data_IF_278987493812
#
_entry.id   IF_278987493812
#
_cell.length_a   1.000
_cell.length_b   1.000
_cell.length_c   1.000
_cell.angle_alpha   90.00
_cell.angle_beta   90.00
_cell.angle_gamma   90.00
#
_symmetry.space_group_name_H-M   'P 1'
#
loop_
_entity.id
_entity.type
_entity.pdbx_description
1 polymer ?
#
# COMPACT_ATOMS: atom_id res chain seq x y z
N UNK A 1 23.05 4.74 -9.97
CA UNK A 1 23.26 5.95 -10.52
C UNK A 1 25.08 5.42 -10.84
N UNK A 2 25.75 5.75 -11.82
CA UNK A 2 27.27 5.34 -12.47
C UNK A 2 27.75 6.06 -12.03
N UNK A 3 27.64 7.75 -11.77
CA UNK A 3 28.28 8.81 -11.64
C UNK A 3 27.38 10.29 -11.34
N UNK A 4 27.52 10.42 -10.21
CA UNK A 4 26.98 12.22 -10.09
C UNK A 4 27.33 13.11 -11.03
N UNK A 5 26.27 13.71 -11.17
CA UNK A 5 26.79 15.20 -11.90
C UNK A 5 27.87 15.94 -11.43
N UNK A 6 29.17 16.48 -12.32
CA UNK A 6 30.29 17.22 -11.81
C UNK A 6 29.60 19.10 -11.43
N UNK A 7 28.53 19.08 -12.18
CA UNK A 7 27.97 20.88 -12.02
C UNK A 7 27.88 20.91 -10.82
N UNK A 8 27.68 20.04 -9.77
CA UNK A 8 27.08 20.32 -8.65
C UNK A 8 28.16 19.97 -7.45
N UNK A 9 28.09 20.59 -6.98
CA UNK A 9 29.32 20.75 -5.15
C UNK A 9 28.36 19.31 -4.75
N UNK A 10 28.66 18.83 -4.80
CA UNK A 10 27.71 17.39 -3.54
C UNK A 10 28.88 17.72 -2.31
N UNK A 11 29.90 18.78 -2.24
CA UNK A 11 30.64 18.42 -0.78
C UNK A 11 30.19 19.61 0.09
N UNK A 12 29.24 20.17 -0.47
CA UNK A 12 29.05 21.94 0.20
C UNK A 12 27.30 21.57 0.50
N UNK A 13 26.68 20.71 -0.06
CA UNK A 13 25.20 20.24 0.22
C UNK A 13 24.70 19.83 1.22
N UNK A 14 22.95 20.25 2.02
CA UNK A 14 22.78 19.42 2.58
C UNK A 14 22.29 18.12 2.36
N UNK A 15 22.20 17.53 0.80
CA UNK A 15 21.80 16.61 0.25
C UNK A 15 22.59 15.04 -0.52
N UNK A 16 22.13 14.23 -0.73
CA UNK A 16 23.04 13.43 -0.53
C UNK A 16 22.57 12.58 -1.37
N UNK A 17 22.90 12.30 -2.91
CA UNK A 17 22.50 10.94 -4.13
C UNK A 17 21.95 9.46 -3.10
N UNK A 18 20.82 9.14 -3.13
CA UNK A 18 20.42 7.93 -2.55
C UNK A 18 20.77 7.04 -4.05
N UNK A 19 21.91 6.57 -3.83
CA UNK A 19 22.05 5.27 -4.97
C UNK A 19 21.23 3.72 -4.96
N UNK A 20 21.36 3.39 -3.34
CA UNK A 20 20.52 2.35 -2.98
C UNK A 20 19.74 2.28 -2.02
N UNK A 21 18.69 0.96 -1.86
CA UNK A 21 17.65 1.29 -1.02
C UNK A 21 18.42 1.05 0.18
N UNK A 22 17.89 1.82 1.16
CA UNK A 22 18.46 2.04 2.81
C UNK A 22 17.74 2.22 3.72
N UNK A 23 17.61 1.80 4.99
CA UNK A 23 16.45 2.05 5.96
C UNK A 23 16.43 3.91 6.20
N UNK A 24 15.04 4.17 6.27
CA UNK A 24 14.79 5.58 6.45
C UNK A 24 14.80 5.52 7.61
N UNK A 25 15.76 6.16 8.32
CA UNK A 25 15.69 6.49 10.26
C UNK A 25 15.08 6.62 10.99
N UNK A 26 13.91 5.98 12.13
CA UNK A 26 13.07 6.90 13.00
C UNK A 26 14.01 7.89 13.68
N UNK A 27 13.11 8.70 14.57
CA UNK A 27 13.80 9.65 15.34
C UNK A 27 12.64 10.10 16.35
N UNK A 28 12.98 9.23 17.60
CA UNK A 28 11.84 9.59 18.56
C UNK A 28 10.86 11.42 18.32
N UNK A 29 10.04 11.23 18.69
CA UNK A 29 8.76 12.77 17.99
C UNK A 29 9.23 13.54 17.00
N UNK A 30 9.58 12.76 15.99
CA UNK A 30 10.20 13.57 14.58
C UNK A 30 9.54 12.43 13.46
N UNK A 31 8.47 13.10 12.87
CA UNK A 31 7.77 12.17 11.83
C UNK A 31 8.80 12.56 10.14
N UNK A 32 8.54 11.52 9.85
CA UNK A 32 9.82 10.99 8.37
C UNK A 32 9.08 12.24 7.31
N UNK A 33 9.99 13.20 6.98
CA UNK A 33 9.50 14.29 5.53
C UNK A 33 10.50 14.36 4.29
N UNK A 34 9.40 14.14 3.12
CA UNK A 34 9.68 14.47 2.01
C UNK A 34 9.51 15.61 1.41
N UNK A 35 10.08 15.94 0.32
CA UNK A 35 9.80 16.76 -0.39
C UNK A 35 9.87 16.44 -1.96
N UNK A 36 8.55 16.30 -2.67
CA UNK A 36 8.58 16.13 -4.08
C UNK A 36 7.98 17.46 -5.07
N UNK A 37 9.48 17.91 -5.78
CA UNK A 37 9.15 19.05 -6.74
C UNK A 37 9.18 18.93 -8.10
N UNK A 38 8.02 19.52 -8.70
CA UNK A 38 7.88 19.19 -10.24
C UNK A 38 7.87 20.42 -11.46
N UNK A 39 9.39 20.74 -12.00
CA UNK A 39 9.11 21.83 -12.82
C UNK A 39 9.14 21.90 -14.30
N UNK A 40 7.63 22.47 -14.32
CA UNK A 40 7.15 22.26 -16.08
C UNK A 40 8.12 22.88 -17.27
N UNK A 41 7.98 22.90 -18.15
CA UNK A 41 8.66 23.47 -19.78
C UNK A 41 8.01 24.77 -20.12
N UNK A 42 6.79 25.23 -19.38
CA UNK A 42 5.87 26.73 -19.48
C UNK A 42 6.50 27.10 -18.85
N UNK A 43 6.79 26.66 -17.78
CA UNK A 43 7.21 27.63 -16.11
C UNK A 43 6.73 27.42 -15.10
N UNK A 44 5.39 26.48 -15.28
CA UNK A 44 4.74 26.66 -14.12
C UNK A 44 5.19 24.87 -13.31
N UNK A 45 5.67 25.80 -11.75
CA UNK A 45 6.19 25.05 -11.20
C UNK A 45 5.14 24.35 -9.85
N UNK A 46 5.26 23.27 -9.17
CA UNK A 46 4.86 22.71 -7.95
C UNK A 46 5.95 22.23 -6.98
N UNK A 47 5.70 22.02 -5.72
CA UNK A 47 6.56 21.56 -4.62
C UNK A 47 5.27 21.37 -3.82
N UNK A 48 5.91 20.32 -2.93
CA UNK A 48 4.94 19.63 -1.91
C UNK A 48 6.33 18.96 -0.81
N UNK A 49 5.32 19.14 0.16
CA UNK A 49 6.21 18.39 1.69
C UNK A 49 5.19 17.47 2.45
N UNK A 50 5.56 16.16 2.51
CA UNK A 50 5.15 15.35 2.66
C UNK A 50 5.58 14.55 3.78
N UNK A 51 4.50 14.42 5.13
CA UNK A 51 4.70 13.69 5.98
C UNK A 51 4.48 12.73 6.94
N UNK A 52 5.01 11.86 7.10
CA UNK A 52 4.76 10.53 7.90
C UNK A 52 3.35 10.34 8.40
N UNK A 53 2.28 9.87 8.30
CA UNK A 53 1.38 9.66 9.42
C UNK A 53 1.68 9.08 11.01
N UNK A 54 1.21 9.56 11.64
CA UNK A 54 1.69 8.71 13.15
C UNK A 54 0.93 7.61 12.85
N UNK A 55 1.52 6.28 13.19
CA UNK A 55 1.25 4.63 13.20
C UNK A 55 0.82 4.64 14.19
N UNK A 56 -0.16 5.23 14.84
CA UNK A 56 -1.44 4.75 15.94
C UNK A 56 -1.99 3.49 15.39
N UNK A 57 -1.47 2.94 14.78
CA UNK A 57 -2.05 1.40 14.24
C UNK A 57 -2.60 0.73 15.82
N UNK A 58 -3.74 0.60 16.16
CA UNK A 58 -4.45 -0.58 16.82
C UNK A 58 -3.54 -1.53 17.08
N UNK A 59 -3.37 -2.40 18.25
CA UNK A 59 -2.54 -3.84 18.20
C UNK A 59 -4.04 -4.69 17.30
N UNK A 60 -3.30 -5.27 16.79
CA UNK A 60 -4.25 -6.34 15.44
C UNK A 60 -4.97 -7.34 16.49
N UNK A 61 -6.42 -7.09 16.31
CA UNK A 61 -7.32 -8.10 16.79
C UNK A 61 -7.15 -9.25 16.16
N UNK A 62 -6.90 -10.52 17.60
CA UNK A 62 -7.42 -11.71 17.10
C UNK A 62 -8.55 -12.08 16.28
N UNK A 63 -8.52 -12.48 14.80
CA UNK A 63 -9.98 -12.90 13.74
C UNK A 63 -10.78 -14.04 15.18
N UNK A 64 -11.60 -13.45 15.40
CA UNK A 64 -12.78 -14.46 15.40
C UNK A 64 -13.44 -15.20 14.63
N UNK A 65 -12.66 -16.69 14.34
CA UNK A 65 -13.59 -17.35 13.43
C UNK A 65 -13.23 -16.84 11.91
N UNK A 66 -14.06 -17.42 11.26
CA UNK A 66 -14.11 -17.43 9.61
C UNK A 66 -15.00 -16.18 9.19
N UNK A 67 -14.33 -15.31 8.16
CA UNK A 67 -15.17 -14.05 7.64
C UNK A 67 -15.40 -14.56 6.35
N UNK A 68 -16.42 -13.51 5.41
CA UNK A 68 -16.75 -13.43 4.79
C UNK A 68 -15.84 -12.06 3.59
N UNK A 69 -14.94 -12.70 2.12
CA UNK A 69 -14.60 -12.23 1.56
C UNK A 69 -15.66 -12.09 0.60
N UNK A 70 -16.01 -10.61 0.46
CA UNK A 70 -17.11 -10.61 -0.39
C UNK A 70 -16.63 -10.31 -1.89
N UNK A 71 -16.40 -10.84 -3.22
CA UNK A 71 -15.97 -10.28 -4.35
C UNK A 71 -17.28 -9.63 -5.23
N UNK A 72 -16.88 -8.83 -5.70
CA UNK A 72 -18.34 -8.35 -7.07
C UNK A 72 -17.56 -7.87 -7.84
N UNK A 73 -18.36 -7.87 -9.25
CA UNK A 73 -17.94 -6.91 -10.32
C UNK A 73 -19.00 -7.13 -11.56
N UNK A 74 -18.65 -6.07 -12.54
CA UNK A 74 -20.01 -5.85 -13.45
C UNK A 74 -20.14 -7.24 -14.36
N UNK A 75 -19.27 -8.24 -14.64
CA UNK A 75 -18.96 -9.06 -15.47
C UNK A 75 -18.91 -10.18 -14.92
N UNK A 76 -18.71 -11.36 -14.48
CA UNK A 76 -18.01 -12.57 -14.03
C UNK A 76 -16.53 -12.85 -14.46
N UNK A 77 -16.04 -12.65 -15.37
CA UNK A 77 -14.45 -12.22 -15.70
C UNK A 77 -13.96 -11.26 -14.81
N UNK A 78 -14.54 -10.08 -14.24
CA UNK A 78 -14.03 -9.05 -13.11
C UNK A 78 -14.28 -9.66 -11.96
N UNK A 79 -15.16 -10.31 -11.68
CA UNK A 79 -15.06 -11.22 -10.56
C UNK A 79 -13.86 -11.97 -10.60
N UNK A 80 -13.43 -12.68 -11.32
CA UNK A 80 -12.42 -13.36 -11.21
C UNK A 80 -10.88 -13.18 -11.45
N UNK A 81 -11.24 -11.60 -11.71
CA UNK A 81 -9.94 -10.74 -12.16
C UNK A 81 -9.99 -10.10 -10.41
N UNK A 82 -10.55 -9.70 -10.05
CA UNK A 82 -10.43 -9.26 -8.53
C UNK A 82 -9.91 -10.52 -7.82
N UNK A 83 -10.35 -11.29 -7.61
CA UNK A 83 -9.80 -12.65 -7.05
C UNK A 83 -8.72 -12.88 -6.79
N UNK A 84 -7.92 -13.10 -7.91
CA UNK A 84 -6.46 -13.02 -8.64
C UNK A 84 -5.48 -11.83 -7.58
N UNK A 85 -6.13 -10.27 -7.96
CA UNK A 85 -5.54 -9.25 -7.40
C UNK A 85 -6.09 -9.25 -6.01
N UNK A 86 -6.52 -10.00 -5.10
CA UNK A 86 -6.88 -10.20 -3.82
C UNK A 86 -5.86 -11.59 -3.68
N UNK A 87 -5.52 -12.56 -3.98
CA UNK A 87 -4.49 -13.45 -4.17
C UNK A 87 -3.33 -13.00 -4.00
N UNK A 88 -2.94 -12.09 -4.82
CA UNK A 88 -1.70 -11.47 -4.88
C UNK A 88 -1.53 -10.88 -3.92
N UNK A 89 -2.32 -9.76 -3.57
CA UNK A 89 -2.52 -9.11 -2.45
C UNK A 89 -1.76 -9.67 -1.47
N UNK A 90 -2.57 -10.62 -0.57
CA UNK A 90 -2.43 -11.44 0.41
C UNK A 90 -1.26 -12.54 0.39
N UNK A 91 -0.62 -12.19 -0.70
CA UNK A 91 0.28 -13.16 -0.48
C UNK A 91 1.64 -12.16 -0.45
N UNK A 92 1.45 -11.02 -0.65
CA UNK A 92 2.87 -9.86 -0.52
C UNK A 92 2.08 -9.65 1.23
N UNK A 93 1.41 -9.54 1.68
CA UNK A 93 1.37 -9.38 2.68
C UNK A 93 0.46 -10.17 3.93
N UNK A 94 1.18 -10.89 4.32
CA UNK A 94 0.83 -12.18 5.37
C UNK A 94 0.80 -12.09 6.27
N UNK A 95 0.90 -10.47 6.99
CA UNK A 95 0.59 -9.95 8.54
C UNK A 95 -0.21 -9.08 8.54
N UNK A 96 -1.48 -9.14 7.44
CA UNK A 96 -3.01 -8.66 7.67
C UNK A 96 -3.67 -9.19 8.57
N UNK A 97 -4.52 -8.65 9.18
CA UNK A 97 -5.68 -9.52 9.81
C UNK A 97 -6.63 -9.49 8.85
N UNK A 98 -7.30 -10.74 8.29
CA UNK A 98 -8.33 -10.89 7.39
C UNK A 98 -9.57 -10.45 7.56
N UNK A 99 -9.76 -10.38 8.88
CA UNK A 99 -11.30 -9.30 9.88
C UNK A 99 -10.99 -7.83 8.82
N UNK A 100 -9.83 -6.77 8.97
CA UNK A 100 -9.95 -5.99 8.10
C UNK A 100 -10.37 -5.71 6.38
N UNK A 101 -9.26 -7.18 5.87
CA UNK A 101 -9.69 -7.27 4.87
C UNK A 101 -10.98 -7.55 4.25
N UNK A 102 -11.70 -8.46 5.26
CA UNK A 102 -13.08 -8.77 4.72
C UNK A 102 -13.94 -7.24 4.84
N UNK A 103 -14.01 -6.42 5.86
CA UNK A 103 -14.40 -5.58 6.44
C UNK A 103 -14.49 -4.63 4.95
N UNK A 104 -12.98 -4.31 4.73
CA UNK A 104 -12.66 -3.48 3.18
C UNK A 104 -13.23 -3.91 2.54
N UNK A 105 -13.11 -4.96 1.96
CA UNK A 105 -13.95 -5.57 1.30
C UNK A 105 -15.81 -5.51 0.85
N UNK A 106 -16.54 -5.39 2.28
CA UNK A 106 -17.10 -5.57 2.31
C UNK A 106 -18.03 -3.98 2.63
N UNK A 107 -17.30 -2.87 2.93
CA UNK A 107 -17.86 -1.97 3.30
C UNK A 107 -17.52 -0.69 2.55
N UNK A 108 -15.90 -0.92 1.72
CA UNK A 108 -15.04 0.40 1.09
C UNK A 108 -15.42 0.38 -0.89
N UNK A 109 -16.10 -0.75 -1.01
CA UNK A 109 -16.12 -1.14 -2.23
C UNK A 109 -17.47 -1.11 -2.94
N UNK A 110 -17.73 -0.82 -4.24
CA UNK A 110 -18.95 -1.17 -4.69
C UNK A 110 -19.48 -2.28 -5.04
N UNK A 111 -20.61 -2.31 -4.85
CA UNK A 111 -21.43 -3.90 -5.15
C UNK A 111 -22.36 -3.47 -6.37
N UNK A 112 -21.36 -4.36 -7.52
CA UNK A 112 -22.34 -4.89 -8.89
C UNK A 112 -22.82 -6.41 -8.47
N UNK A 113 -23.64 -7.12 -9.51
CA UNK A 113 -24.35 -7.87 -9.68
C UNK A 113 -24.14 -9.34 -10.15
N UNK A 114 -22.85 -9.55 -10.16
CA UNK A 114 -21.76 -10.67 -10.20
C UNK A 114 -21.08 -10.54 -9.05
N UNK A 115 -20.99 -11.48 -8.21
CA UNK A 115 -20.73 -11.48 -7.17
C UNK A 115 -19.94 -13.29 -6.82
N UNK A 116 -18.87 -13.24 -5.78
CA UNK A 116 -18.73 -14.09 -5.37
C UNK A 116 -17.77 -14.03 -3.90
N UNK A 117 -18.53 -15.09 -2.91
CA UNK A 117 -17.95 -15.00 -1.18
C UNK A 117 -17.17 -16.32 -0.84
N UNK A 118 -16.05 -16.10 -0.98
CA UNK A 118 -15.21 -16.87 0.44
C UNK A 118 -15.49 -16.53 1.45
N UNK A 119 -14.98 -18.12 2.57
CA UNK A 119 -14.83 -17.55 4.01
C UNK A 119 -13.67 -18.88 4.12
N UNK A 120 -13.41 -17.39 4.92
CA UNK A 120 -12.04 -18.42 5.34
C UNK A 120 -11.80 -17.74 6.76
N UNK A 121 -10.93 -18.48 7.59
CA UNK A 121 -10.80 -18.24 9.27
C UNK A 121 -9.15 -18.18 8.87
N UNK A 122 -8.15 -17.92 7.66
CA UNK A 122 -6.81 -17.89 7.82
C UNK A 122 -6.46 -16.90 6.39
N UNK A 123 -5.23 -16.66 5.66
CA UNK A 123 -5.23 -16.04 4.68
C UNK A 123 -4.84 -17.74 3.56
N UNK A 124 -4.15 -18.66 4.52
CA UNK A 124 -3.92 -19.48 3.20
C UNK A 124 -5.48 -20.35 3.08
N UNK A 125 -6.68 -20.08 4.13
CA UNK A 125 -7.87 -20.43 3.81
C UNK A 125 -7.98 -20.00 2.82
N UNK A 126 -7.79 -18.18 2.55
CA UNK A 126 -8.68 -17.63 2.27
C UNK A 126 -8.14 -17.56 0.48
N UNK A 127 -6.86 -18.15 0.00
CA UNK A 127 -5.47 -18.22 -0.66
C UNK A 127 -6.38 -19.41 -1.51
N UNK A 128 -6.75 -20.48 -0.61
CA UNK A 128 -7.32 -21.75 -1.62
C UNK A 128 -8.45 -21.42 -1.94
N UNK A 129 -9.36 -20.65 -1.61
CA UNK A 129 -10.64 -20.63 -1.94
C UNK A 129 -11.16 -19.19 -3.15
N UNK A 130 -10.01 -18.33 -3.12
CA UNK A 130 -9.92 -17.48 -3.97
C UNK A 130 -9.55 -17.66 -5.88
#
# INVERSE_FOLDING_TARGET
VDEPSPKVDWSAGAVELLTESREWPTAEGRPRRAAVSSFGISGTNAHVILESAENDIPEPTVPRGSVPLVLSGRTADAVTAQARRLTDHLELHRDLDLTDVAYSLATSRAHFDHRAVVVAGSVEEAREGL
#
